data_IF_817586670426
#
_entry.id   IF_817586670426
#
_cell.length_a   1.000
_cell.length_b   1.000
_cell.length_c   1.000
_cell.angle_alpha   90.00
_cell.angle_beta   90.00
_cell.angle_gamma   90.00
#
_symmetry.space_group_name_H-M   'P 1'
#
loop_
_entity.id
_entity.type
_entity.pdbx_description
1 polymer ?
#
# COMPACT_ATOMS: atom_id res chain seq x y z
N UNK A 1 -21.86 -13.20 8.72
CA UNK A 1 -20.79 -12.72 8.86
C UNK A 1 -19.21 -13.25 8.11
N UNK A 2 -19.34 -12.72 6.99
CA UNK A 2 -17.90 -13.30 6.63
C UNK A 2 -16.73 -11.87 6.56
N UNK A 3 -15.66 -12.35 7.47
CA UNK A 3 -14.83 -11.70 7.41
C UNK A 3 -14.55 -11.46 5.75
N UNK A 4 -14.34 -10.12 5.39
CA UNK A 4 -13.59 -9.81 4.25
C UNK A 4 -11.72 -10.71 4.37
N UNK A 5 -11.45 -11.62 3.24
CA UNK A 5 -10.24 -12.24 3.58
C UNK A 5 -8.89 -11.21 2.43
N UNK A 6 -7.97 -11.36 3.06
CA UNK A 6 -6.94 -10.64 2.20
C UNK A 6 -6.60 -12.06 1.46
N UNK A 7 -6.31 -12.09 0.33
CA UNK A 7 -5.78 -13.01 -0.60
C UNK A 7 -4.29 -12.50 -0.65
N UNK A 8 -2.85 -13.11 0.21
CA UNK A 8 -1.54 -12.61 -0.53
C UNK A 8 -1.36 -14.23 -1.50
N UNK A 9 -1.06 -13.37 -2.78
CA UNK A 9 -0.37 -14.03 -3.49
C UNK A 9 1.25 -13.77 -4.23
N UNK A 10 2.19 -14.96 -3.58
CA UNK A 10 3.31 -14.60 -3.16
C UNK A 10 3.45 -14.92 -5.17
N UNK A 11 3.95 -13.99 -5.91
CA UNK A 11 4.84 -14.18 -7.19
C UNK A 11 5.63 -15.54 -6.84
N UNK A 12 5.22 -16.56 -7.59
CA UNK A 12 6.13 -17.98 -7.93
C UNK A 12 5.72 -19.10 -6.20
N UNK A 13 4.65 -19.78 -6.00
CA UNK A 13 4.60 -20.36 -5.24
C UNK A 13 3.28 -21.56 -5.38
N UNK A 14 3.48 -21.97 -6.51
CA UNK A 14 2.41 -23.49 -6.79
C UNK A 14 2.21 -24.29 -5.95
N UNK A 15 0.87 -24.36 -5.22
CA UNK A 15 0.07 -25.21 -4.51
C UNK A 15 -1.16 -25.19 -4.04
N UNK A 16 -2.04 -25.31 -4.40
CA UNK A 16 -3.35 -26.16 -3.91
C UNK A 16 -3.00 -26.70 -2.59
N UNK A 17 -3.84 -25.70 -1.61
CA UNK A 17 -4.44 -26.48 -0.38
C UNK A 17 -4.35 -24.89 0.94
N UNK A 18 -5.60 -24.73 1.61
CA UNK A 18 -5.59 -24.35 2.56
C UNK A 18 -4.55 -24.55 3.82
N UNK A 19 -3.78 -23.45 4.34
CA UNK A 19 -3.39 -23.02 5.19
C UNK A 19 -3.09 -21.73 4.76
N UNK A 20 -3.01 -20.76 5.59
CA UNK A 20 -2.79 -19.36 5.50
C UNK A 20 -1.34 -19.11 6.49
N UNK A 21 -0.08 -19.36 5.86
CA UNK A 21 1.45 -19.88 6.16
C UNK A 21 1.35 -18.25 6.90
N UNK A 22 1.86 -18.22 7.92
CA UNK A 22 2.93 -17.31 9.11
C UNK A 22 3.80 -16.66 8.05
N UNK A 23 3.59 -16.14 7.08
CA UNK A 23 4.44 -15.24 6.73
C UNK A 23 4.70 -13.69 6.69
N UNK A 24 5.74 -13.69 7.87
CA UNK A 24 5.94 -12.10 8.35
C UNK A 24 7.16 -11.55 7.39
N UNK A 25 7.38 -10.52 7.45
CA UNK A 25 8.97 -9.46 7.13
C UNK A 25 9.02 -8.45 8.05
N UNK A 26 10.53 -8.33 8.25
CA UNK A 26 10.42 -7.97 9.41
C UNK A 26 10.78 -6.25 9.20
N UNK A 27 11.11 -5.60 8.05
CA UNK A 27 10.65 -4.37 7.55
C UNK A 27 9.58 -4.13 6.42
N UNK A 28 8.37 -3.83 5.82
CA UNK A 28 7.43 -3.93 4.71
C UNK A 28 7.53 -2.27 4.70
N UNK A 29 7.66 -2.59 3.26
CA UNK A 29 7.29 -0.96 2.43
C UNK A 29 5.52 -1.05 1.42
N UNK A 30 5.17 0.04 1.12
CA UNK A 30 4.65 0.45 0.25
C UNK A 30 3.99 1.87 0.30
N UNK A 31 3.42 2.10 -1.28
CA UNK A 31 3.39 3.85 -1.83
C UNK A 31 2.02 4.21 -2.22
N UNK A 32 1.58 5.33 -2.01
CA UNK A 32 0.54 5.57 -2.36
C UNK A 32 0.15 7.49 -2.32
N UNK A 33 -0.73 7.61 -2.37
CA UNK A 33 -1.09 8.80 -2.45
C UNK A 33 -2.52 9.13 -0.95
N UNK A 34 -2.79 7.74 -0.62
CA UNK A 34 -3.69 8.14 1.04
C UNK A 34 -4.59 8.93 0.94
N UNK A 35 -5.02 9.63 -0.59
CA UNK A 35 -5.63 10.93 0.09
C UNK A 35 -7.43 10.46 0.60
N UNK A 36 -8.32 10.59 1.42
CA UNK A 36 -9.45 10.60 1.97
C UNK A 36 -8.91 8.85 2.22
N UNK A 37 -8.56 8.70 3.37
CA UNK A 37 -8.32 7.17 3.31
C UNK A 37 -9.54 6.10 3.65
N UNK A 38 -9.65 5.79 2.71
CA UNK A 38 -11.17 5.00 1.88
C UNK A 38 -10.92 3.79 2.18
N UNK A 39 -11.47 2.26 1.92
CA UNK A 39 -11.40 1.35 1.96
C UNK A 39 -10.38 0.29 1.02
N UNK A 40 -10.22 0.53 -0.02
CA UNK A 40 -9.02 0.43 -0.89
C UNK A 40 -7.72 0.47 -0.49
N UNK A 41 -8.01 1.81 0.32
CA UNK A 41 -6.57 2.31 0.99
C UNK A 41 -5.81 1.38 1.76
N UNK A 42 -7.17 1.17 3.05
CA UNK A 42 -7.06 0.55 4.03
C UNK A 42 -6.71 -0.81 4.19
N UNK A 43 -7.26 -1.84 3.00
CA UNK A 43 -7.01 -3.37 2.47
C UNK A 43 -5.50 -3.30 2.45
N UNK A 44 -5.05 -2.18 1.54
CA UNK A 44 -3.15 -2.88 1.35
C UNK A 44 -2.46 -1.97 2.88
N UNK A 45 -2.76 -1.19 3.59
CA UNK A 45 -1.84 -0.61 4.52
C UNK A 45 -2.60 -1.75 5.75
N UNK A 46 -3.86 -2.37 5.87
CA UNK A 46 -4.00 -3.56 6.52
C UNK A 46 -2.98 -4.69 6.43
N UNK A 47 -3.10 -5.30 5.33
CA UNK A 47 -1.99 -6.14 5.37
C UNK A 47 -0.80 -6.14 4.99
N UNK A 48 0.11 -4.33 4.68
CA UNK A 48 1.08 -4.40 5.22
C UNK A 48 1.50 -4.23 6.97
N UNK A 49 0.61 -3.81 7.56
CA UNK A 49 0.67 -4.21 9.13
C UNK A 49 0.69 -5.40 9.43
N UNK A 50 -0.06 -6.16 9.00
CA UNK A 50 -0.47 -7.58 9.28
C UNK A 50 0.71 -8.70 9.16
N UNK A 51 1.67 -8.78 7.90
CA UNK A 51 2.68 -8.96 7.74
C UNK A 51 4.10 -8.85 8.42
N UNK A 52 4.09 -7.49 8.35
CA UNK A 52 5.08 -6.58 9.65
C UNK A 52 5.35 -6.88 10.39
N UNK A 53 7.09 -7.26 11.20
CA UNK A 53 6.93 -7.47 12.41
C UNK A 53 7.35 -6.59 13.17
N UNK A 54 8.57 -5.74 12.73
CA UNK A 54 9.03 -4.14 13.18
C UNK A 54 9.10 -3.13 13.02
N UNK A 55 8.62 -2.99 11.35
CA UNK A 55 8.33 -1.74 10.42
C UNK A 55 7.70 -1.51 9.49
N UNK A 56 6.73 -1.06 9.55
CA UNK A 56 6.57 -0.25 8.13
C UNK A 56 6.68 1.00 7.81
N UNK A 57 6.92 1.42 6.15
CA UNK A 57 7.50 2.62 5.88
C UNK A 57 6.74 2.80 4.97
N UNK A 58 5.97 4.12 4.80
CA UNK A 58 5.14 4.25 4.06
C UNK A 58 5.47 5.39 3.20
N UNK A 59 5.44 5.30 1.54
CA UNK A 59 6.23 6.58 0.95
C UNK A 59 4.93 7.31 0.14
N UNK A 60 4.53 8.73 1.21
CA UNK A 60 3.28 9.04 0.52
C UNK A 60 3.38 10.15 -0.67
N UNK A 61 2.66 10.26 -1.75
CA UNK A 61 3.11 10.28 -3.00
C UNK A 61 2.96 12.40 -2.81
N UNK A 62 3.70 13.05 -3.30
CA UNK A 62 3.46 14.87 -3.48
C UNK A 62 4.19 15.24 -4.77
N UNK A 63 3.78 16.28 -4.79
CA UNK A 63 4.48 17.66 -6.23
C UNK A 63 4.19 16.85 -7.35
N UNK A 64 5.22 16.53 -7.68
CA UNK A 64 4.77 15.82 -9.40
C UNK A 64 4.04 14.98 -9.61
N UNK A 65 4.16 13.89 -8.47
CA UNK A 65 3.42 12.61 -8.78
C UNK A 65 2.12 12.72 -8.77
N UNK A 66 1.64 13.87 -8.13
CA UNK A 66 0.09 14.32 -8.15
C UNK A 66 -0.41 15.03 -9.42
N UNK A 67 0.48 15.46 -10.31
CA UNK A 67 0.50 16.58 -11.54
C UNK A 67 -0.92 15.67 -12.44
N UNK A 68 -1.13 14.49 -12.43
CA UNK A 68 -1.80 13.93 -13.05
C UNK A 68 -3.19 14.07 -12.86
N UNK A 69 -3.73 13.85 -11.38
CA UNK A 69 -4.90 13.53 -10.90
C UNK A 69 -5.27 14.41 -10.83
N UNK A 70 -6.82 14.09 -11.50
CA UNK A 70 -7.97 14.80 -11.48
C UNK A 70 -8.07 15.39 -10.41
N UNK A 71 -9.29 16.71 -10.03
CA UNK A 71 -9.16 17.31 -8.28
C UNK A 71 -7.73 17.75 -8.11
N UNK A 72 -6.87 17.22 -8.00
CA UNK A 72 -5.52 17.79 -7.52
C UNK A 72 -5.15 18.49 -6.31
N UNK A 73 -6.37 19.54 -6.69
CA UNK A 73 -6.06 20.80 -5.86
C UNK A 73 -6.75 20.42 -4.77
N UNK A 74 -7.71 19.05 -4.40
CA UNK A 74 -8.73 19.18 -3.65
C UNK A 74 -8.17 17.89 -2.49
N UNK A 75 -6.65 17.34 -3.05
CA UNK A 75 -6.27 16.59 -2.26
C UNK A 75 -5.78 17.05 -0.83
N UNK A 76 -5.72 16.40 0.90
CA UNK A 76 -5.90 16.62 1.12
C UNK A 76 -4.12 16.76 1.69
N UNK A 77 -3.72 18.08 2.28
CA UNK A 77 -2.64 18.20 2.80
C UNK A 77 -1.84 16.93 3.17
N UNK A 78 -0.31 17.03 2.97
CA UNK A 78 -0.02 15.90 3.20
C UNK A 78 0.83 15.49 4.90
N UNK A 79 0.49 16.48 5.58
CA UNK A 79 0.25 16.06 7.09
C UNK A 79 -0.72 15.20 7.35
N UNK A 80 -1.90 15.74 7.00
CA UNK A 80 -3.27 15.04 7.07
C UNK A 80 -2.83 13.96 6.81
N UNK A 81 -2.61 13.44 5.08
CA UNK A 81 -2.59 12.16 4.95
C UNK A 81 -1.42 11.28 5.75
N UNK A 82 -0.53 11.58 5.64
CA UNK A 82 1.01 11.14 6.92
C UNK A 82 0.10 10.61 8.23
N UNK A 83 -0.20 11.42 8.85
CA UNK A 83 -0.81 11.37 9.74
C UNK A 83 -1.99 10.23 10.25
N UNK A 84 -2.94 10.13 8.98
CA UNK A 84 -4.29 9.22 8.71
C UNK A 84 -3.59 7.86 8.56
N UNK A 85 -2.52 7.48 7.77
CA UNK A 85 -1.84 6.21 7.78
C UNK A 85 -0.96 5.96 8.87
N UNK A 86 -0.51 7.07 9.53
CA UNK A 86 0.10 6.36 10.72
C UNK A 86 -0.88 6.17 11.85
N UNK A 87 -1.92 6.65 11.85
CA UNK A 87 -3.30 6.48 13.12
C UNK A 87 -3.90 4.87 12.20
N UNK A 88 -3.66 5.03 11.39
CA UNK A 88 -4.47 3.77 10.71
C UNK A 88 -3.59 2.37 11.26
N UNK A 89 -2.57 2.53 10.57
CA UNK A 89 -1.39 1.32 10.59
C UNK A 89 -1.41 0.95 12.36
N UNK A 90 -1.29 2.04 13.14
CA UNK A 90 -1.33 1.85 14.66
C UNK A 90 -2.71 1.33 15.54
N UNK A 91 -4.05 1.67 14.77
CA UNK A 91 -4.79 0.85 14.97
C UNK A 91 -4.86 -0.75 14.65
N UNK A 92 -4.35 -1.21 13.90
CA UNK A 92 -4.26 -2.52 13.99
C UNK A 92 -2.94 -3.17 14.56
N UNK A 93 -1.89 -2.51 14.72
CA UNK A 93 -0.84 -2.95 15.56
C UNK A 93 0.29 -1.29 16.00
N UNK A 94 -0.61 -1.44 17.46
CA UNK A 94 0.27 -0.30 17.88
C UNK A 94 1.78 -0.85 18.36
N UNK A 95 2.15 -1.73 18.18
CA UNK A 95 3.78 -2.00 18.25
C UNK A 95 4.80 -1.77 17.29
N UNK A 96 3.97 -1.71 15.92
CA UNK A 96 4.95 -1.35 14.83
C UNK A 96 5.82 -0.15 14.56
N UNK A 97 6.88 0.42 14.17
CA UNK A 97 7.36 1.69 13.60
C UNK A 97 6.80 1.64 12.95
N UNK A 98 6.31 2.98 12.31
CA UNK A 98 5.35 3.48 11.61
C UNK A 98 6.28 4.67 11.32
N UNK A 99 7.16 4.75 9.85
CA UNK A 99 7.77 5.28 9.15
C UNK A 99 6.89 6.59 8.08
N UNK A 100 6.52 7.46 7.87
CA UNK A 100 5.73 8.05 6.81
C UNK A 100 6.77 8.79 5.99
N UNK A 101 6.89 8.72 4.45
CA UNK A 101 8.34 9.86 3.64
C UNK A 101 7.10 10.32 3.15
N UNK A 102 7.56 11.64 2.31
CA UNK A 102 7.03 12.50 1.79
C UNK A 102 7.87 12.19 -0.07
N UNK A 103 7.02 11.58 -0.66
CA UNK A 103 8.15 10.95 -1.69
C UNK A 103 7.48 12.09 -3.39
N UNK A 104 8.19 12.39 -3.71
CA UNK A 104 8.28 12.96 -5.10
C UNK A 104 8.99 12.01 -7.02
N UNK A 105 8.69 10.95 -6.11
CA UNK A 105 9.10 10.17 -7.34
C UNK A 105 8.79 9.17 -7.32
N UNK A 106 8.70 7.68 -8.23
CA UNK A 106 7.66 6.44 -7.56
C UNK A 106 8.42 5.27 -6.91
N UNK A 107 10.12 5.69 -6.35
CA UNK A 107 10.92 4.86 -5.73
C UNK A 107 10.91 5.36 -4.42
N UNK A 108 11.19 6.43 -3.88
CA UNK A 108 11.34 7.24 -2.73
C UNK A 108 12.45 6.34 -1.69
N UNK A 109 12.01 5.94 -1.04
CA UNK A 109 13.33 5.15 0.68
C UNK A 109 12.96 3.88 -0.39
N UNK A 110 12.25 3.32 -0.94
CA UNK A 110 12.35 1.66 -1.30
C UNK A 110 13.61 1.42 -1.94
N UNK A 111 14.50 1.98 -2.74
CA UNK A 111 15.87 2.03 -3.18
C UNK A 111 17.05 2.54 -2.47
N UNK A 112 16.61 3.05 -1.14
CA UNK A 112 17.88 3.74 -0.17
C UNK A 112 18.20 2.72 0.76
N UNK A 113 16.77 2.54 1.41
CA UNK A 113 16.52 1.52 2.98
C UNK A 113 17.05 0.79 2.57
N UNK A 114 18.00 0.10 2.94
CA UNK A 114 18.73 -1.40 3.02
C UNK A 114 17.94 -2.36 4.02
N UNK A 115 17.11 -2.19 4.67
CA UNK A 115 16.62 -2.88 6.05
C UNK A 115 15.17 -3.19 5.38
N UNK A 116 14.69 -3.04 4.31
CA UNK A 116 13.38 -3.43 3.69
C UNK A 116 13.36 -4.90 3.08
N UNK A 117 12.99 -5.25 3.49
CA UNK A 117 12.51 -6.81 3.30
C UNK A 117 11.29 -7.25 2.33
N UNK A 118 10.55 -6.81 2.51
CA UNK A 118 9.40 -6.43 1.15
C UNK A 118 8.53 -5.57 0.91
N UNK A 119 7.92 -5.63 0.15
CA UNK A 119 6.87 -4.27 -0.80
C UNK A 119 5.81 -4.84 -0.55
N UNK A 120 4.20 -4.44 -0.45
CA UNK A 120 3.35 -4.19 -0.51
C UNK A 120 2.49 -3.34 -1.52
N UNK A 121 2.03 -4.61 -2.71
CA UNK A 121 1.45 -3.46 -3.69
C UNK A 121 -0.18 -4.19 -4.25
N UNK A 122 -0.67 -3.25 -4.78
CA UNK A 122 -1.77 -3.75 -5.13
C UNK A 122 -1.65 -4.27 -6.69
N UNK A 123 -2.45 -5.36 -7.12
CA UNK A 123 -2.85 -5.81 -8.77
C UNK A 123 -2.54 -4.68 -9.65
N UNK A 124 -3.03 -3.50 -9.61
CA UNK A 124 -2.35 -2.13 -10.08
C UNK A 124 -1.29 -1.96 -10.33
N UNK A 125 -0.35 -2.45 -9.16
CA UNK A 125 1.15 -1.22 -9.09
C UNK A 125 1.87 -2.59 -9.12
N UNK A 126 2.04 -3.67 -9.73
CA UNK A 126 3.19 -5.09 -9.61
C UNK A 126 4.02 -4.39 -10.30
N UNK A 127 3.85 -3.78 -11.43
CA UNK A 127 5.13 -3.70 -12.14
C UNK A 127 6.05 -2.07 -11.74
N UNK A 128 5.04 -1.29 -10.44
CA UNK A 128 5.91 -0.62 -9.98
C UNK A 128 7.11 -1.63 -9.05
N UNK A 129 6.30 -2.60 -8.58
CA UNK A 129 7.58 -3.43 -7.47
C UNK A 129 8.34 -3.99 -8.23
N UNK A 130 8.27 -4.28 -9.37
CA UNK A 130 9.44 -4.83 -10.40
C UNK A 130 10.60 -3.51 -10.67
N UNK A 131 9.84 -2.58 -10.98
CA UNK A 131 10.78 -1.25 -11.27
C UNK A 131 11.73 -0.65 -10.06
N UNK A 132 10.86 -0.98 -8.87
CA UNK A 132 11.79 -0.95 -7.33
C UNK A 132 12.89 -1.85 -7.56
N UNK A 133 12.64 -3.23 -7.89
CA UNK A 133 13.66 -4.21 -7.33
C UNK A 133 14.67 -4.17 -8.11
N UNK A 134 14.08 -4.00 -9.73
CA UNK A 134 15.56 -3.77 -10.65
C UNK A 134 16.56 -2.55 -10.24
N UNK A 135 15.96 -1.45 -9.75
CA UNK A 135 16.55 0.12 -9.34
C UNK A 135 17.39 -0.51 -8.12
N UNK A 136 16.88 -1.40 -7.28
CA UNK A 136 17.54 -1.92 -5.76
C UNK A 136 18.78 -2.43 -6.36
N UNK A 137 18.69 -3.67 -7.64
CA UNK A 137 19.79 -4.76 -7.90
C UNK A 137 20.89 -3.64 -8.78
N UNK A 138 20.43 -2.34 -9.49
CA UNK A 138 21.40 -1.40 -9.86
C UNK A 138 21.91 -0.64 -8.93
N UNK A 139 21.52 -0.62 -7.67
CA UNK A 139 21.90 -0.05 -6.16
C UNK A 139 23.19 -0.84 -5.30
N UNK A 140 23.03 -2.39 -5.69
CA UNK A 140 23.31 -3.42 -4.88
C UNK A 140 22.99 -3.62 -3.65
N UNK A 141 21.52 -3.45 -3.73
CA UNK A 141 20.38 -3.29 -2.20
C UNK A 141 19.45 -5.04 -2.43
N UNK A 142 19.49 -5.53 -1.50
CA UNK A 142 18.54 -7.10 -1.44
C UNK A 142 17.28 -6.73 -2.13
N UNK A 143 16.66 -7.72 -3.15
CA UNK A 143 15.25 -7.83 -3.67
C UNK A 143 14.72 -7.76 -2.67
N UNK A 144 13.17 -7.05 -2.98
CA UNK A 144 12.10 -7.09 -1.39
C UNK A 144 11.40 -8.20 -2.51
N UNK A 145 10.70 -8.88 -1.02
CA UNK A 145 9.14 -9.63 -1.46
C UNK A 145 8.37 -9.40 -2.39
N UNK A 146 7.92 -9.38 -3.14
CA UNK A 146 6.78 -8.69 -3.58
C UNK A 146 5.50 -9.07 -2.74
N UNK A 147 4.69 -8.39 -2.27
CA UNK A 147 2.94 -9.07 -1.59
C UNK A 147 1.98 -8.49 -2.46
N UNK A 148 1.55 -9.12 -3.36
CA UNK A 148 0.55 -8.61 -4.08
C UNK A 148 -1.25 -8.52 -3.17
N UNK A 149 -1.79 -7.98 -2.94
CA UNK A 149 -3.06 -7.65 -2.39
C UNK A 149 -4.09 -7.71 -3.59
N UNK A 150 -4.61 -8.57 -3.29
CA UNK A 150 -6.09 -8.39 -4.36
C UNK A 150 -7.58 -7.73 -3.24
N UNK A 151 -7.70 -6.95 -3.96
CA UNK A 151 -9.06 -5.96 -3.71
C UNK A 151 -10.39 -7.45 -4.04
N UNK A 152 -10.72 -8.58 -3.53
CA UNK A 152 -11.64 -9.39 -3.63
C UNK A 152 -13.14 -8.13 -3.60
N UNK A 153 -13.78 -7.67 -4.85
CA UNK A 153 -14.87 -7.34 -5.13
C UNK A 153 -15.79 -8.87 -4.73
N UNK A 154 -16.71 -8.80 -3.47
CA UNK A 154 -17.79 -10.41 -3.83
C UNK A 154 -18.60 -10.49 -4.59
N UNK A 155 -18.36 -11.97 -4.79
CA UNK A 155 -18.94 -12.14 -5.73
C UNK A 155 -20.72 -12.09 -5.96
N UNK A 156 -21.16 -11.59 -5.15
CA UNK A 156 -22.49 -10.92 -5.27
C UNK A 156 -22.98 -9.99 -6.05
N UNK A 157 -22.07 -8.68 -5.96
CA UNK A 157 -22.69 -7.86 -6.98
C UNK A 157 -22.69 -6.56 -6.26
N UNK A 158 -23.18 -6.97 -4.78
CA UNK A 158 -23.10 -5.84 -3.70
C UNK A 158 -21.80 -5.22 -3.34
N UNK A 159 -21.08 -6.00 -3.68
CA UNK A 159 -19.75 -5.26 -3.45
C UNK A 159 -20.12 -3.56 -3.68
N UNK A 160 -19.66 -2.64 -2.57
CA UNK A 160 -19.47 -1.27 -2.33
C UNK A 160 -18.70 -0.69 -3.34
N UNK A 161 -19.42 0.27 -4.48
CA UNK A 161 -18.54 0.98 -5.08
C UNK A 161 -17.30 0.94 -4.92
N UNK A 162 -16.07 0.63 -5.98
CA UNK A 162 -14.76 0.67 -5.27
C UNK A 162 -14.17 1.89 -5.28
N UNK A 163 -14.60 2.82 -3.75
CA UNK A 163 -14.46 4.13 -3.99
C UNK A 163 -13.01 4.57 -4.23
N UNK A 164 -12.90 5.56 -5.36
CA UNK A 164 -11.50 5.99 -5.31
C UNK A 164 -11.57 7.43 -4.73
N UNK A 165 -10.29 7.82 -4.49
CA UNK A 165 -10.01 9.38 -3.54
C UNK A 165 -10.58 10.06 -5.15
N UNK A 166 -10.69 10.02 -6.21
CA UNK A 166 -11.40 10.87 -6.94
C UNK A 166 -12.42 10.85 -7.46
N UNK A 167 -13.58 10.11 -7.26
CA UNK A 167 -15.13 9.99 -6.52
C UNK A 167 -15.37 10.64 -5.72
N UNK A 168 -14.62 10.22 -4.49
CA UNK A 168 -14.77 11.03 -2.91
C UNK A 168 -14.65 12.41 -3.34
N UNK A 169 -13.96 13.15 -3.95
CA UNK A 169 -13.31 14.10 -4.33
C UNK A 169 -14.55 14.74 -5.33
N UNK A 170 -15.08 14.39 -6.68
CA UNK A 170 -16.05 14.60 -7.30
C UNK A 170 -17.32 14.32 -6.21
N UNK A 171 -17.95 13.83 -5.45
CA UNK A 171 -19.09 14.12 -4.79
C UNK A 171 -19.15 14.99 -4.15
N UNK A 172 -17.85 15.32 -3.18
CA UNK A 172 -17.60 16.83 -2.71
C UNK A 172 -17.43 18.25 -2.94
N UNK A 173 -17.45 17.90 -4.27
CA UNK A 173 -17.92 19.38 -5.35
C UNK A 173 -19.15 19.25 -6.30
N UNK A 174 -20.09 17.84 -5.50
CA UNK A 174 -21.11 17.45 -7.09
C UNK A 174 -21.17 17.11 -7.99
N UNK A 175 -20.18 16.49 -8.41
CA UNK A 175 -19.52 15.68 -9.93
C UNK A 175 -19.67 14.27 -10.16
#
# INVERSE_FOLDING_TARGET
MGSAGVVLTETAFNMESSAASDVSYRAVVLGGTFDRLHDGHRLLLKAAAEIAEERVVVGISDGPMLAKKELKHMIQPIAVRKKAVEDYIKSINPALEVQTETIFDPFGPSIVDKDLTAIVVSKETVAGADAVNQKRKERGLSRLQVIVVDLVVDKDGFGEEKLSSTEIRKREVGL
#
